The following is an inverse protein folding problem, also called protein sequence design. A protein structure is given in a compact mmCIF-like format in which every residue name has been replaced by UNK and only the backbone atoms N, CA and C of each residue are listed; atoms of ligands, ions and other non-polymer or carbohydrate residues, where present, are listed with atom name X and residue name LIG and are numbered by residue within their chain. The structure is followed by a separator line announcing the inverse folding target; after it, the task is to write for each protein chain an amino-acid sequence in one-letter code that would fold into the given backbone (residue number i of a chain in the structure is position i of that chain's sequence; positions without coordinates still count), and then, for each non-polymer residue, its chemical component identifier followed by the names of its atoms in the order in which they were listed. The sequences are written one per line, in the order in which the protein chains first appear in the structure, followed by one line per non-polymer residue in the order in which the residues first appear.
data_IF_030704962473
#
_entry.id   IF_030704962473
#
_cell.length_a   1.000
_cell.length_b   1.000
_cell.length_c   1.000
_cell.angle_alpha   90.00
_cell.angle_beta   90.00
_cell.angle_gamma   90.00
#
_symmetry.space_group_name_H-M   'P 1'
#
loop_
_entity.id
_entity.type
_entity.pdbx_description
1 polymer ?
#
# COMPACT_ATOMS: atom_id res chain seq x y z
N UNK A 1 -3.87 -19.08 -3.80
CA UNK A 1 -5.41 -18.85 -2.49
C UNK A 1 -5.77 -17.05 -2.96
N UNK A 2 -6.64 -17.08 -2.18
CA UNK A 2 -7.02 -15.17 -1.97
C UNK A 2 -6.49 -15.01 -0.49
N UNK A 3 -5.84 -13.87 -0.39
CA UNK A 3 -5.73 -13.57 1.19
C UNK A 3 -6.81 -12.68 1.38
N UNK A 4 -7.47 -11.38 0.35
CA UNK A 4 -8.40 -10.73 0.50
C UNK A 4 -9.44 -10.83 -0.61
N UNK A 5 -10.78 -10.76 -0.15
CA UNK A 5 -11.96 -10.67 -1.25
C UNK A 5 -12.79 -9.73 -1.29
N UNK A 6 -13.05 -8.82 -2.10
CA UNK A 6 -13.96 -7.72 -2.05
C UNK A 6 -14.86 -7.60 -3.03
N UNK A 7 -16.02 -7.78 -2.72
CA UNK A 7 -17.41 -7.59 -3.81
C UNK A 7 -18.26 -6.49 -3.33
N UNK A 8 -18.42 -5.31 -4.04
CA UNK A 8 -19.48 -4.68 -3.92
C UNK A 8 -19.30 -3.68 -2.99
N UNK A 9 -17.88 -3.62 -2.35
CA UNK A 9 -17.89 -2.60 -1.36
C UNK A 9 -18.14 -0.98 -1.24
N UNK A 10 -19.30 -0.95 -0.45
CA UNK A 10 -19.29 0.70 -0.18
C UNK A 10 -19.51 1.08 1.23
N UNK A 11 -18.72 2.08 1.60
CA UNK A 11 -18.77 2.93 2.59
C UNK A 11 -19.43 4.84 2.15
N UNK A 12 -20.28 5.04 2.80
CA UNK A 12 -20.76 6.08 2.71
C UNK A 12 -20.06 7.22 4.19
N UNK A 13 -19.89 8.07 3.72
CA UNK A 13 -19.76 9.20 4.99
C UNK A 13 -20.51 10.57 4.27
N UNK A 14 -20.49 12.04 5.12
CA UNK A 14 -21.10 12.94 4.51
C UNK A 14 -21.03 13.88 3.34
N UNK A 15 -19.48 13.39 3.43
CA UNK A 15 -18.53 14.56 2.29
C UNK A 15 -17.95 13.44 1.26
N UNK A 16 -17.98 12.36 1.53
CA UNK A 16 -16.67 11.21 0.81
C UNK A 16 -18.11 9.76 0.90
N UNK A 17 -17.75 9.20 -0.33
CA UNK A 17 -18.35 7.77 0.27
C UNK A 17 -16.60 6.90 -0.99
N UNK A 18 -16.57 5.65 0.11
CA UNK A 18 -15.78 4.89 -0.70
C UNK A 18 -16.60 3.61 -1.64
N UNK A 19 -16.41 3.45 -3.08
CA UNK A 19 -16.54 2.07 -3.41
C UNK A 19 -15.70 1.72 -4.36
N UNK A 20 -15.56 0.09 -3.91
CA UNK A 20 -14.84 -0.48 -4.82
C UNK A 20 -15.87 -1.65 -5.32
N UNK A 21 -16.07 -1.99 -6.49
CA UNK A 21 -16.84 -3.12 -7.16
C UNK A 21 -16.27 -4.56 -6.83
N UNK A 22 -14.79 -4.96 -7.02
CA UNK A 22 -14.13 -5.98 -6.87
C UNK A 22 -12.79 -5.72 -6.89
N UNK A 23 -11.83 -6.60 -5.81
CA UNK A 23 -10.71 -6.65 -5.46
C UNK A 23 -10.52 -7.74 -4.91
N UNK A 24 -9.21 -8.22 -5.31
CA UNK A 24 -8.78 -9.72 -4.75
C UNK A 24 -7.73 -9.68 -4.75
N UNK A 25 -7.35 -9.81 -3.46
CA UNK A 25 -5.56 -9.72 -3.27
C UNK A 25 -5.11 -11.40 -2.97
N UNK A 26 -3.68 -11.55 -3.44
CA UNK A 26 -3.28 -12.86 -3.88
C UNK A 26 -2.82 -13.39 -2.42
N UNK A 27 -2.88 -14.65 -1.82
CA UNK A 27 -1.48 -14.94 -1.28
C UNK A 27 0.26 -14.91 -1.13
N UNK A 28 1.07 -14.42 -0.55
CA UNK A 28 2.08 -14.55 -0.77
C UNK A 28 2.75 -13.10 -1.17
N UNK A 29 2.28 -12.21 -1.83
CA UNK A 29 2.55 -10.63 -1.91
C UNK A 29 2.39 -9.49 -1.39
N UNK A 30 2.79 -8.63 -1.69
CA UNK A 30 3.27 -7.41 -1.43
C UNK A 30 2.71 -6.66 -2.63
N UNK A 31 1.23 -5.88 -1.90
CA UNK A 31 0.59 -4.79 -2.34
C UNK A 31 0.59 -3.62 -1.99
N UNK A 32 1.27 -2.23 -2.63
CA UNK A 32 1.10 -0.92 -2.57
C UNK A 32 -0.29 -0.39 -2.95
N UNK A 33 -0.67 -0.23 -1.58
CA UNK A 33 -2.42 1.11 -1.48
C UNK A 33 -2.06 2.29 -2.02
N UNK A 34 -1.75 2.92 -3.42
CA UNK A 34 -1.74 4.21 -3.30
C UNK A 34 -2.84 5.49 -3.89
N UNK A 35 -2.64 6.36 -3.44
CA UNK A 35 -3.59 7.62 -3.47
C UNK A 35 -3.01 8.43 -2.89
N UNK A 36 -3.87 9.63 -3.06
CA UNK A 36 -3.51 10.85 -2.43
C UNK A 36 -4.13 11.01 -1.12
N UNK A 37 -4.30 11.91 -0.43
CA UNK A 37 -4.64 12.40 1.14
C UNK A 37 -6.20 12.34 0.87
N UNK A 38 -6.99 11.83 1.65
CA UNK A 38 -8.39 11.68 1.33
C UNK A 38 -8.95 10.67 0.64
N UNK A 39 -8.04 9.93 -0.34
CA UNK A 39 -7.96 8.82 -1.39
C UNK A 39 -9.07 8.27 -0.89
N UNK A 40 -9.20 7.58 0.59
CA UNK A 40 -9.76 6.30 0.51
C UNK A 40 -8.77 5.08 1.37
N UNK A 41 -8.00 5.35 1.25
CA UNK A 41 -6.92 4.41 1.69
C UNK A 41 -6.95 3.73 3.12
N UNK A 42 -7.06 4.86 4.25
CA UNK A 42 -7.71 4.17 5.55
C UNK A 42 -8.76 4.05 5.98
N UNK A 43 -9.72 3.92 5.05
CA UNK A 43 -10.89 3.64 5.17
C UNK A 43 -10.98 2.55 4.82
N UNK A 44 -10.45 2.06 3.21
CA UNK A 44 -10.28 0.95 2.84
C UNK A 44 -9.87 -0.26 3.72
N UNK A 45 -8.83 0.06 4.37
CA UNK A 45 -7.72 -0.34 4.98
C UNK A 45 -8.68 -0.53 6.64
N UNK A 46 -9.33 0.13 6.73
CA UNK A 46 -10.29 0.07 8.30
C UNK A 46 -11.59 -0.73 8.08
N UNK A 47 -12.24 -1.25 6.79
CA UNK A 47 -12.87 -2.11 6.37
C UNK A 47 -12.46 -3.12 6.21
N UNK A 48 -11.96 -3.82 5.76
CA UNK A 48 -11.08 -4.83 5.49
C UNK A 48 -10.76 -5.11 7.04
N UNK A 49 -10.39 -4.30 8.22
CA UNK A 49 -10.19 -5.22 9.43
C UNK A 49 -11.02 -4.92 10.20
N UNK A 50 -12.76 -4.65 9.54
CA UNK A 50 -13.93 -4.83 10.15
C UNK A 50 -14.13 -3.52 11.35
N UNK A 51 -13.45 -2.29 10.87
CA UNK A 51 -13.50 -1.63 12.19
C UNK A 51 -14.67 -0.17 11.67
N UNK A 52 -15.13 -0.32 10.41
CA UNK A 52 -15.75 0.35 10.11
C UNK A 52 -17.15 -0.87 9.27
N UNK A 53 -18.46 0.05 9.70
CA UNK A 53 -19.43 -0.64 8.93
C UNK A 53 -20.03 -0.50 7.56
N UNK A 54 -19.88 -1.16 6.68
CA UNK A 54 -20.10 -1.22 4.98
C UNK A 54 -20.92 -1.47 4.54
N UNK A 55 -21.36 -1.68 3.44
CA UNK A 55 -22.31 -2.22 2.72
C UNK A 55 -21.25 -2.96 1.63
N UNK A 56 -21.83 -4.69 1.36
CA UNK A 56 -20.55 -6.00 0.73
C UNK A 56 -20.66 -6.28 1.02
N UNK A 57 -19.43 -7.00 0.80
CA UNK A 57 -18.83 -8.31 0.73
C UNK A 57 -17.36 -8.56 1.36
N UNK A 58 -16.86 -8.37 2.40
CA UNK A 58 -15.41 -8.75 2.65
C UNK A 58 -14.98 -9.83 3.12
N UNK A 59 -13.99 -10.52 2.51
CA UNK A 59 -13.82 -12.00 3.29
C UNK A 59 -12.30 -11.56 3.40
N UNK A 60 -11.44 -11.94 4.53
CA UNK A 60 -10.07 -12.67 4.87
C UNK A 60 -9.97 -14.16 5.02
N UNK A 61 -8.87 -14.76 3.67
CA UNK A 61 -8.57 -15.79 3.91
C UNK A 61 -9.88 -16.84 3.85
N UNK A 62 -10.54 -16.70 2.80
CA UNK A 62 -12.20 -17.19 2.06
C UNK A 62 -12.89 -17.05 3.28
N UNK A 63 -12.86 -16.42 4.39
CA UNK A 63 -14.33 -16.02 5.51
C UNK A 63 -14.38 -14.82 5.84
N UNK A 64 -15.48 -14.22 6.38
CA UNK A 64 -15.94 -13.24 7.21
C UNK A 64 -14.66 -13.30 7.98
N UNK A 65 -14.62 -11.40 8.28
CA UNK A 65 -13.47 -11.92 9.85
C UNK A 65 -14.46 -12.22 11.37
N UNK A 66 -13.96 -12.61 11.86
CA UNK A 66 -13.78 -12.80 12.80
C UNK A 66 -13.18 -12.24 14.18
N UNK A 67 -13.45 -12.73 15.65
CA UNK A 67 -12.22 -12.04 16.74
C UNK A 67 -11.31 -12.90 16.47
N UNK A 68 -10.93 -14.92 15.73
CA UNK A 68 -10.27 -15.50 15.61
C UNK A 68 -8.78 -15.07 14.44
N UNK A 69 -9.93 -14.52 13.67
CA UNK A 69 -8.86 -13.99 12.32
C UNK A 69 -8.13 -13.06 12.54
N UNK A 70 -7.95 -12.04 13.68
CA UNK A 70 -6.77 -11.21 14.26
C UNK A 70 -5.59 -11.62 14.92
N UNK A 71 -5.78 -13.17 15.27
CA UNK A 71 -4.25 -14.20 15.42
C UNK A 71 -3.58 -14.41 13.97
N UNK A 72 -4.16 -14.10 12.75
CA UNK A 72 -3.49 -14.29 11.76
C UNK A 72 -3.64 -13.11 10.87
N UNK A 73 -3.85 -11.86 11.33
CA UNK A 73 -3.58 -10.44 11.31
C UNK A 73 -2.78 -9.56 12.04
N UNK A 74 -1.64 -9.01 11.49
CA UNK A 74 -1.13 -7.58 12.00
C UNK A 74 -1.41 -6.37 11.58
N UNK A 75 -1.61 -5.88 12.42
CA UNK A 75 -1.92 -4.28 11.82
C UNK A 75 -1.36 -3.05 12.31
N UNK A 76 -0.97 -2.15 11.62
CA UNK A 76 -0.19 -0.89 12.25
C UNK A 76 -1.23 0.29 10.76
N UNK A 77 -2.55 0.71 12.02
CA UNK A 77 -3.24 1.81 11.38
C UNK A 77 -2.62 3.43 12.72
N UNK A 78 -3.06 4.25 11.93
CA UNK A 78 -2.81 5.50 12.41
C UNK A 78 -3.66 6.15 13.82
N UNK A 79 -4.16 5.22 14.46
CA UNK A 79 -4.92 5.26 15.81
C UNK A 79 -4.09 5.05 17.11
N UNK A 80 -3.95 5.28 17.89
CA UNK A 80 -2.88 5.13 18.80
C UNK A 80 -3.83 3.84 19.46
N UNK A 81 -2.44 2.75 19.55
CA UNK A 81 -2.62 1.59 20.39
C UNK A 81 -2.65 1.16 21.54
N UNK A 82 -1.51 2.13 22.05
CA UNK A 82 -0.89 1.83 23.76
C UNK A 82 -1.16 3.19 24.00
N UNK A 83 -1.19 3.44 25.48
CA UNK A 83 -0.82 4.60 26.27
C UNK A 83 0.37 5.10 26.18
N UNK A 84 0.02 6.27 26.02
CA UNK A 84 1.93 7.21 25.89
C UNK A 84 3.03 6.73 27.01
N UNK A 85 1.90 6.78 28.10
CA UNK A 85 2.80 6.20 29.72
C UNK A 85 3.56 5.31 29.50
N UNK A 86 3.17 3.92 28.58
CA UNK A 86 3.36 2.58 28.89
C UNK A 86 4.99 2.85 28.52
N UNK A 87 5.63 1.68 29.02
CA UNK A 87 7.32 1.40 28.63
C UNK A 87 6.65 -0.03 27.58
N UNK A 88 8.12 -0.11 26.87
CA UNK A 88 8.28 -1.04 26.18
C UNK A 88 7.37 -2.53 26.57
N UNK A 89 8.22 -3.06 27.97
CA UNK A 89 7.56 -4.25 28.54
C UNK A 89 6.27 -4.29 28.85
N UNK A 90 5.90 -3.14 29.05
CA UNK A 90 3.90 -2.89 29.22
C UNK A 90 3.32 -3.02 28.02
N UNK A 91 3.75 -3.15 26.84
CA UNK A 91 3.04 -3.58 25.38
C UNK A 91 3.53 -4.95 25.57
N UNK A 92 4.86 -5.58 25.76
CA UNK A 92 4.76 -7.08 25.92
C UNK A 92 3.99 -7.82 26.82
N UNK A 93 3.87 -7.28 27.82
CA UNK A 93 2.67 -8.03 28.52
C UNK A 93 1.37 -7.65 28.24
N UNK A 94 1.00 -6.94 27.46
CA UNK A 94 -0.64 -6.82 26.78
C UNK A 94 -0.38 -7.48 25.95
N UNK A 95 0.97 -7.28 24.75
CA UNK A 95 0.76 -9.03 23.36
C UNK A 95 0.40 -10.20 23.86
N UNK A 96 1.39 -10.43 24.52
CA UNK A 96 1.21 -11.76 25.44
C UNK A 96 -0.02 -12.30 26.01
N UNK A 97 -0.84 -11.52 26.55
CA UNK A 97 -1.85 -11.40 27.05
C UNK A 97 -3.21 -11.52 25.31
N UNK A 98 -2.67 -10.78 24.47
CA UNK A 98 -4.09 -10.68 23.29
C UNK A 98 -3.25 -11.97 22.48
N UNK A 99 -2.18 -11.85 22.16
CA UNK A 99 -1.70 -13.00 21.31
C UNK A 99 -1.58 -14.81 21.52
N UNK A 100 -2.06 -15.69 20.77
CA UNK A 100 -1.59 -16.77 21.71
C UNK A 100 -0.28 -17.36 21.43
N UNK A 101 0.02 -17.09 19.92
CA UNK A 101 1.41 -17.17 19.69
C UNK A 101 2.35 -16.11 19.31
N UNK A 102 2.38 -15.10 20.39
CA UNK A 102 3.38 -14.68 20.38
C UNK A 102 4.61 -14.67 21.08
N UNK A 103 5.59 -14.12 19.76
CA UNK A 103 7.27 -14.71 20.23
C UNK A 103 7.97 -13.46 20.84
N UNK A 104 8.35 -13.85 22.31
CA UNK A 104 8.61 -12.31 22.90
C UNK A 104 10.28 -12.40 22.46
N UNK A 105 10.59 -13.54 22.46
CA UNK A 105 12.37 -13.62 21.81
C UNK A 105 12.38 -12.87 20.90
N UNK A 106 11.87 -13.22 19.33
CA UNK A 106 11.31 -12.46 18.16
C UNK A 106 11.22 -11.37 18.32
N UNK A 107 10.19 -10.79 19.69
CA UNK A 107 10.41 -8.87 19.72
C UNK A 107 11.06 -8.39 20.21
N UNK A 108 12.31 -9.23 20.97
CA UNK A 108 13.56 -8.51 21.77
C UNK A 108 14.69 -8.73 20.78
N UNK A 109 14.81 -9.38 19.45
CA UNK A 109 15.67 -9.39 18.60
C UNK A 109 15.25 -8.51 17.96
N UNK A 110 14.23 -8.10 17.28
CA UNK A 110 13.31 -6.76 16.87
C UNK A 110 13.62 -5.69 17.17
N UNK A 111 13.68 -5.23 18.58
CA UNK A 111 13.46 -4.52 19.21
C UNK A 111 15.29 -3.68 19.01
N UNK A 112 16.16 -4.77 19.25
CA UNK A 112 17.76 -4.86 19.19
C UNK A 112 18.38 -4.32 18.46
N UNK A 113 17.97 -4.83 16.88
CA UNK A 113 18.10 -4.65 15.34
C UNK A 113 17.82 -3.73 15.24
N UNK A 114 17.00 -2.88 16.09
CA UNK A 114 16.44 -1.77 15.59
C UNK A 114 17.37 -0.66 16.72
N UNK A 115 18.07 -1.44 17.90
CA UNK A 115 18.54 -0.31 19.07
C UNK A 115 17.72 0.90 19.41
N UNK A 116 16.53 -0.02 20.12
CA UNK A 116 15.22 0.65 20.53
C UNK A 116 15.29 0.56 22.05
N UNK A 117 15.31 1.92 22.91
CA UNK A 117 15.53 2.07 24.21
C UNK A 117 14.77 1.79 25.12
N UNK A 118 14.91 0.56 25.58
CA UNK A 118 14.14 -0.43 26.32
C UNK A 118 13.20 0.44 27.60
N UNK A 119 14.19 1.24 28.27
CA UNK A 119 13.83 1.57 29.57
C UNK A 119 12.79 2.96 29.37
N UNK A 120 12.74 3.40 28.39
CA UNK A 120 11.87 4.99 27.71
C UNK A 120 10.71 4.54 27.97
N UNK A 121 9.77 5.43 28.32
CA UNK A 121 8.18 5.48 27.46
C UNK A 121 7.87 5.75 26.26
N UNK A 122 6.85 5.45 25.94
CA UNK A 122 6.17 5.66 24.55
C UNK A 122 6.31 7.19 23.72
N UNK A 123 6.00 7.80 25.13
CA UNK A 123 6.21 9.36 24.89
C UNK A 123 7.48 9.92 24.72
N UNK A 124 8.56 9.48 24.99
CA UNK A 124 10.04 9.45 25.16
C UNK A 124 10.75 8.88 23.54
N UNK A 125 10.03 7.94 23.08
CA UNK A 125 10.17 7.95 22.30
C UNK A 125 10.16 8.42 20.48
N UNK A 126 10.93 8.61 19.55
CA UNK A 126 11.03 9.24 18.07
C UNK A 126 10.01 8.94 17.96
N UNK A 127 9.30 9.53 17.03
CA UNK A 127 8.06 9.07 15.37
C UNK A 127 8.88 7.70 15.05
N UNK A 128 10.00 7.87 14.64
CA UNK A 128 10.38 6.60 14.14
C UNK A 128 10.84 5.18 15.07
N UNK A 129 10.79 5.66 16.20
CA UNK A 129 11.09 4.15 17.04
C UNK A 129 9.67 3.67 17.45
N UNK A 130 8.46 4.52 17.88
CA UNK A 130 7.14 4.81 17.59
C UNK A 130 6.59 3.61 16.80
N UNK A 131 7.07 4.35 15.50
CA UNK A 131 6.45 3.38 14.77
C UNK A 131 7.39 1.75 13.96
N UNK A 132 8.68 1.63 14.34
CA UNK A 132 9.02 0.57 14.98
C UNK A 132 8.81 -0.83 15.33
N UNK A 133 8.42 0.08 16.59
CA UNK A 133 7.53 -0.63 17.83
C UNK A 133 6.48 -1.14 16.83
N UNK A 134 5.19 -0.33 16.72
CA UNK A 134 4.08 -0.79 15.99
C UNK A 134 4.46 -1.82 15.42
N UNK A 135 5.39 -1.92 14.31
CA UNK A 135 5.56 -2.75 13.42
C UNK A 135 5.79 -4.14 14.39
N UNK A 136 6.74 -4.10 15.04
CA UNK A 136 7.46 -5.18 15.57
C UNK A 136 6.25 -5.96 16.73
N UNK A 137 5.39 -5.20 17.29
CA UNK A 137 4.46 -5.79 17.89
C UNK A 137 3.02 -6.09 16.92
N UNK A 138 2.50 -5.79 15.57
CA UNK A 138 2.29 -6.08 14.44
C UNK A 138 2.78 -7.64 14.11
N UNK A 139 3.96 -7.92 14.16
CA UNK A 139 4.56 -9.20 13.26
C UNK A 139 4.96 -9.99 14.56
N UNK A 140 4.93 -9.72 15.71
CA UNK A 140 5.35 -10.62 17.01
C UNK A 140 4.69 -11.65 17.42
N UNK A 141 3.54 -11.46 16.60
CA UNK A 141 2.46 -13.46 16.49
C UNK A 141 2.56 -14.22 15.42
N UNK A 142 3.19 -13.85 14.53
CA UNK A 142 3.44 -14.75 13.21
C UNK A 142 2.12 -14.38 12.31
N UNK A 143 1.74 -13.23 12.10
CA UNK A 143 0.60 -13.15 11.15
C UNK A 143 0.46 -13.65 9.77
N UNK A 144 -0.46 -14.31 9.14
CA UNK A 144 0.09 -14.29 7.53
C UNK A 144 -0.27 -13.52 6.79
N UNK A 145 -1.29 -12.27 7.21
CA UNK A 145 -1.52 -10.92 6.67
C UNK A 145 -1.05 -9.36 7.21
N UNK A 146 -0.48 -8.68 7.05
CA UNK A 146 -0.07 -7.62 7.75
C UNK A 146 -0.30 -6.40 6.94
N UNK A 147 -1.35 -5.47 7.66
CA UNK A 147 -1.91 -4.19 7.15
C UNK A 147 -1.07 -3.22 8.06
N UNK A 148 -0.33 -2.46 6.61
CA UNK A 148 0.68 -1.22 7.26
C UNK A 148 -0.30 -0.13 6.32
N UNK A 149 -0.63 1.09 7.30
CA UNK A 149 -1.54 2.54 7.17
C UNK A 149 -0.43 3.49 6.95
N UNK A 150 0.04 3.85 6.23
CA UNK A 150 1.39 5.21 5.84
C UNK A 150 2.34 4.79 7.11
N UNK A 151 2.75 3.50 7.18
CA UNK A 151 4.21 3.34 8.09
C UNK A 151 5.42 3.76 8.00
N UNK A 152 5.79 4.67 6.55
CA UNK A 152 6.98 5.71 6.88
C UNK A 152 6.39 7.21 6.37
N UNK A 153 5.18 7.38 6.57
CA UNK A 153 4.96 9.03 6.24
C UNK A 153 5.50 9.22 7.66
N UNK A 154 5.74 11.08 7.20
CA UNK A 154 6.53 11.86 7.92
C UNK A 154 7.75 11.43 9.06
N UNK A 155 8.46 10.60 8.34
CA UNK A 155 9.67 9.86 8.82
C UNK A 155 10.79 10.28 8.08
N UNK A 156 11.83 10.18 8.35
CA UNK A 156 13.50 11.01 7.34
C UNK A 156 14.15 9.70 6.61
N UNK A 157 14.50 9.86 5.59
CA UNK A 157 15.06 9.31 4.43
C UNK A 157 15.63 7.45 5.62
N UNK A 158 16.63 7.69 6.20
CA UNK A 158 17.31 7.16 7.21
C UNK A 158 16.59 5.80 7.12
N UNK A 159 15.34 6.60 8.58
CA UNK A 159 14.57 5.13 9.34
C UNK A 159 13.33 4.71 8.48
N UNK A 160 13.37 5.68 7.32
CA UNK A 160 12.41 4.71 5.96
C UNK A 160 12.89 3.76 5.05
N UNK A 161 14.16 3.73 4.98
CA UNK A 161 14.87 2.94 4.65
C UNK A 161 15.25 1.53 5.27
N UNK A 162 15.54 2.06 6.78
CA UNK A 162 15.64 0.83 7.65
C UNK A 162 14.34 0.41 7.69
N UNK A 163 13.20 0.84 7.74
CA UNK A 163 11.51 0.51 7.51
C UNK A 163 11.44 -0.70 6.77
N UNK A 164 11.82 -0.21 5.53
CA UNK A 164 11.41 -0.73 4.40
C UNK A 164 12.64 -2.33 4.09
N UNK A 165 13.59 -1.98 4.19
CA UNK A 165 14.50 -3.23 4.60
C UNK A 165 14.26 -4.50 5.26
N UNK A 166 13.60 -3.67 6.25
CA UNK A 166 13.05 -4.71 7.30
C UNK A 166 11.99 -5.15 6.88
N UNK A 167 10.96 -4.40 6.72
CA UNK A 167 10.12 -5.66 6.13
C UNK A 167 10.00 -6.30 4.76
N UNK A 168 11.01 -6.10 3.74
CA UNK A 168 11.92 -6.48 2.86
C UNK A 168 12.23 -7.88 3.45
N UNK A 169 12.66 -8.13 4.41
CA UNK A 169 13.55 -9.31 5.22
C UNK A 169 12.48 -10.06 5.56
N UNK A 170 11.31 -9.75 6.02
CA UNK A 170 9.98 -10.37 6.93
C UNK A 170 9.64 -11.16 5.86
N UNK A 171 9.60 -10.67 4.36
CA UNK A 171 8.73 -11.68 3.36
C UNK A 171 9.21 -12.10 2.92
N UNK A 172 10.43 -12.41 2.67
CA UNK A 172 11.59 -13.34 2.10
C UNK A 172 11.42 -14.17 1.58
N UNK A 173 10.43 -15.19 2.67
CA UNK A 173 10.40 -16.70 2.49
C UNK A 173 8.68 -16.65 1.42
N UNK A 174 8.34 -15.37 1.16
CA UNK A 174 7.55 -15.18 -0.13
C UNK A 174 5.79 -16.39 0.80
N UNK A 175 5.49 -16.41 1.96
CA UNK A 175 4.21 -17.13 2.83
C UNK A 175 3.42 -16.11 3.41
N UNK A 176 3.92 -14.90 3.26
CA UNK A 176 3.22 -13.59 3.88
C UNK A 176 2.65 -12.74 2.93
N UNK A 177 1.56 -12.05 3.78
CA UNK A 177 0.75 -11.10 2.28
C UNK A 177 1.13 -9.82 3.29
N UNK A 178 1.10 -8.49 1.86
CA UNK A 178 1.32 -7.38 3.31
C UNK A 178 0.67 -6.51 2.15
N UNK A 179 -0.32 -5.45 2.89
CA UNK A 179 -1.44 -4.55 2.12
C UNK A 179 -0.76 -2.95 2.58
N UNK A 180 0.11 -2.32 1.89
CA UNK A 180 0.95 -1.52 2.72
C UNK A 180 0.42 -0.08 1.81
N UNK A 181 0.49 0.90 2.72
CA UNK A 181 -0.57 2.07 1.89
C UNK A 181 0.55 3.17 2.13
N UNK A 182 0.98 3.68 1.01
CA UNK A 182 1.25 5.14 0.71
C UNK A 182 0.96 5.99 -0.26
N UNK A 183 1.45 7.42 0.22
CA UNK A 183 1.69 8.21 -0.96
C UNK A 183 3.07 8.70 -1.28
N UNK A 184 4.09 8.29 -0.66
CA UNK A 184 5.40 7.89 -1.04
C UNK A 184 5.75 6.62 -2.15
N UNK A 185 6.02 7.22 -3.64
CA UNK A 185 5.84 5.85 -4.51
C UNK A 185 7.46 5.06 -4.47
N UNK A 186 8.10 5.62 -4.05
CA UNK A 186 9.36 5.33 -3.69
C UNK A 186 9.67 4.07 -3.28
N UNK A 187 8.48 3.98 -1.66
CA UNK A 187 8.50 2.96 -1.07
C UNK A 187 8.29 1.94 -1.23
N UNK A 188 6.61 1.85 -2.52
CA UNK A 188 6.20 1.41 -2.77
C UNK A 188 6.92 0.42 -4.03
N UNK A 189 7.64 1.26 -5.10
CA UNK A 189 8.30 0.50 -5.44
C UNK A 189 9.36 -0.27 -5.50
N UNK A 190 9.99 0.10 -4.33
CA UNK A 190 11.29 -0.81 -3.94
C UNK A 190 10.39 -2.37 -3.07
N UNK A 191 9.20 -2.22 -2.51
CA UNK A 191 9.20 -3.58 -2.26
C UNK A 191 7.56 -4.23 -2.37
N UNK A 192 6.83 -3.42 -3.33
CA UNK A 192 5.69 -3.94 -4.13
C UNK A 192 5.68 -4.70 -5.02
N UNK A 193 4.71 -6.16 -4.95
CA UNK A 193 4.56 -7.08 -6.36
C UNK A 193 3.73 -6.47 -7.08
N UNK A 194 2.45 -5.95 -6.69
CA UNK A 194 1.46 -5.20 -6.80
C UNK A 194 1.13 -4.03 -6.76
N UNK A 195 0.02 -3.08 -7.46
CA UNK A 195 0.11 -2.05 -7.58
C UNK A 195 -1.56 -1.88 -7.02
N UNK A 196 -2.22 -0.84 -5.95
CA UNK A 196 -3.45 -0.85 -5.76
C UNK A 196 -3.65 0.72 -6.16
N UNK A 197 -4.06 1.35 -6.94
CA UNK A 197 -4.25 2.46 -7.05
C UNK A 197 -5.89 3.32 -6.51
N UNK A 198 -6.19 3.81 -5.42
CA UNK A 198 -7.34 4.32 -5.27
C UNK A 198 -7.72 6.24 -5.54
N UNK A 199 -8.68 6.73 -6.08
CA UNK A 199 -8.66 7.94 -6.43
C UNK A 199 -10.07 8.46 -6.36
N UNK A 200 -10.38 9.43 -4.90
CA UNK A 200 -11.91 9.61 -4.69
C UNK A 200 -12.58 8.91 -4.78
N UNK A 201 -12.09 7.70 -3.78
CA UNK A 201 -13.22 6.26 -3.28
C UNK A 201 -13.10 5.39 -4.21
N UNK A 202 -12.74 5.62 -5.18
CA UNK A 202 -12.78 4.72 -6.46
C UNK A 202 -11.34 3.91 -6.64
N UNK A 203 -11.70 2.39 -6.54
CA UNK A 203 -10.63 1.80 -7.57
C UNK A 203 -10.21 2.00 -9.36
N UNK A 204 -9.33 2.95 -9.04
CA UNK A 204 -8.86 2.82 -10.35
C UNK A 204 -7.98 2.13 -11.09
N UNK A 205 -6.88 1.43 -10.74
CA UNK A 205 -5.98 0.65 -11.33
C UNK A 205 -5.42 -1.00 -9.40
N UNK A 206 -5.40 -1.80 -10.71
CA UNK A 206 -4.56 -2.71 -9.63
C UNK A 206 -4.52 -3.64 -10.92
N UNK A 207 -3.37 -3.63 -10.66
CA UNK A 207 -2.33 -4.87 -11.60
C UNK A 207 -0.91 -5.19 -11.06
N UNK A 208 0.19 -5.85 -11.41
CA UNK A 208 1.24 -6.22 -11.49
C UNK A 208 2.17 -5.18 -11.68
N UNK A 209 3.39 -4.83 -10.78
CA UNK A 209 3.94 -3.40 -11.30
C UNK A 209 4.97 -3.61 -11.94
N UNK A 210 5.19 -4.57 -12.32
CA UNK A 210 6.17 -4.91 -13.14
C UNK A 210 5.73 -4.81 -15.04
N UNK A 211 4.24 -5.86 -15.42
CA UNK A 211 3.30 -5.58 -16.03
C UNK A 211 2.82 -4.34 -16.72
N UNK A 212 2.75 -3.00 -15.43
CA UNK A 212 2.44 -1.84 -15.76
C UNK A 212 3.66 -1.11 -16.07
N UNK A 213 4.82 -1.12 -15.65
CA UNK A 213 5.88 -0.55 -16.19
C UNK A 213 6.02 -1.19 -17.89
N UNK A 214 5.51 -2.31 -17.94
CA UNK A 214 6.21 -3.07 -19.21
C UNK A 214 4.83 -2.28 -20.46
N UNK A 215 3.59 -2.08 -19.78
CA UNK A 215 2.65 -1.89 -20.63
C UNK A 215 2.38 -0.53 -20.52
N UNK A 216 2.61 0.66 -19.75
CA UNK A 216 2.92 2.11 -20.10
C UNK A 216 3.60 2.76 -20.79
N UNK A 217 3.77 3.90 -21.50
CA UNK A 217 4.52 4.75 -21.67
C UNK A 217 4.68 6.35 -21.95
N UNK A 218 5.67 7.22 -22.13
CA UNK A 218 5.20 8.42 -22.38
C UNK A 218 5.89 8.70 -23.74
N UNK A 219 5.04 9.07 -24.70
CA UNK A 219 5.30 9.67 -25.97
C UNK A 219 5.21 11.44 -25.54
N UNK A 220 6.32 12.08 -26.13
CA UNK A 220 6.42 13.09 -26.64
C UNK A 220 6.63 13.73 -27.91
N UNK A 221 5.02 14.27 -27.84
CA UNK A 221 4.25 14.79 -29.62
C UNK A 221 3.98 16.33 -29.45
N UNK A 222 3.61 16.78 -30.87
CA UNK A 222 2.56 17.72 -30.99
C UNK A 222 1.42 17.29 -31.08
N UNK A 223 0.47 18.42 -30.75
CA UNK A 223 -1.05 18.03 -30.38
C UNK A 223 -1.71 17.44 -31.49
N UNK A 224 -0.85 18.02 -33.13
CA UNK A 224 -1.80 17.95 -34.46
C UNK A 224 -1.28 16.08 -34.34
N UNK A 225 -0.18 15.73 -34.04
CA UNK A 225 0.36 14.50 -34.08
C UNK A 225 -0.33 13.22 -33.70
N UNK A 226 -0.79 13.60 -32.05
CA UNK A 226 -1.93 12.81 -31.62
C UNK A 226 -2.85 12.03 -32.03
N UNK A 227 -3.35 12.75 -33.60
CA UNK A 227 -4.83 12.71 -34.02
C UNK A 227 -4.39 11.05 -34.38
N UNK A 228 -3.03 10.61 -34.39
CA UNK A 228 -2.69 9.59 -35.52
C UNK A 228 -2.38 8.21 -34.42
N UNK A 229 -2.86 8.58 -33.36
CA UNK A 229 -2.72 7.21 -32.54
C UNK A 229 -3.34 6.94 -31.89
N UNK A 230 -4.49 6.67 -32.52
CA UNK A 230 -5.67 6.64 -32.08
C UNK A 230 -6.22 5.83 -30.53
N UNK A 231 -6.48 5.10 -30.48
CA UNK A 231 -6.75 3.98 -29.04
C UNK A 231 -5.19 3.92 -28.09
N UNK A 232 -4.51 3.99 -28.61
CA UNK A 232 -3.06 4.29 -28.01
C UNK A 232 -3.26 4.89 -26.78
N UNK A 233 -3.84 5.88 -27.31
CA UNK A 233 -3.32 7.21 -25.95
C UNK A 233 -4.86 7.06 -24.76
N UNK A 234 -4.31 6.80 -23.54
CA UNK A 234 -5.12 6.46 -22.49
C UNK A 234 -5.21 8.21 -22.25
N UNK A 235 -4.18 8.97 -21.58
CA UNK A 235 -4.44 10.65 -21.66
C UNK A 235 -3.54 11.40 -21.72
N UNK A 236 -3.70 12.78 -21.75
CA UNK A 236 -2.71 13.55 -22.71
C UNK A 236 -2.36 14.74 -21.12
N UNK A 237 -0.80 15.02 -21.29
CA UNK A 237 -0.79 16.51 -20.35
C UNK A 237 -0.15 17.30 -21.72
N UNK A 238 -0.46 18.33 -21.55
CA UNK A 238 0.03 19.97 -22.06
C UNK A 238 1.21 20.59 -21.47
N UNK A 239 2.22 20.54 -21.94
CA UNK A 239 3.34 20.94 -21.49
C UNK A 239 3.85 22.66 -22.37
N UNK A 240 4.91 23.43 -21.46
CA UNK A 240 5.07 24.47 -22.45
C UNK A 240 5.20 24.28 -24.17
N UNK A 241 6.03 23.09 -24.26
CA UNK A 241 6.81 23.02 -25.54
C UNK A 241 6.05 21.27 -25.98
N UNK A 242 5.65 21.02 -25.25
CA UNK A 242 5.16 19.37 -26.26
C UNK A 242 3.89 19.49 -25.06
N UNK A 243 3.36 18.25 -26.08
CA UNK A 243 2.13 17.22 -25.39
C UNK A 243 2.57 16.22 -25.23
N UNK A 244 2.59 15.55 -23.56
CA UNK A 244 2.79 14.42 -23.74
C UNK A 244 1.47 13.57 -23.48
N UNK A 245 1.84 12.06 -23.91
CA UNK A 245 0.78 11.25 -24.03
C UNK A 245 0.64 9.66 -23.43
N UNK A 246 -0.07 9.50 -22.21
CA UNK A 246 0.13 8.02 -21.48
C UNK A 246 -0.24 7.20 -22.83
N UNK A 247 0.76 6.55 -23.18
CA UNK A 247 -0.02 5.02 -24.15
C UNK A 247 0.39 3.76 -23.44
N UNK A 248 -0.85 3.37 -23.91
CA UNK A 248 -1.11 1.43 -23.42
C UNK A 248 -0.39 1.01 -24.42
N UNK A 249 -0.12 -0.72 -23.87
CA UNK A 249 0.28 -1.26 -24.84
C UNK A 249 1.85 -1.21 -25.73
N UNK A 250 2.80 -0.82 -24.72
CA UNK A 250 4.26 0.20 -25.31
C UNK A 250 4.53 -0.78 -26.62
N UNK A 251 4.44 -2.16 -26.34
CA UNK A 251 5.35 -2.87 -27.37
C UNK A 251 4.44 -2.74 -29.23
N UNK A 252 3.50 -2.81 -28.75
CA UNK A 252 2.62 -3.00 -30.48
C UNK A 252 2.32 -1.72 -30.34
N UNK A 253 2.61 -0.65 -29.59
CA UNK A 253 2.78 0.67 -30.11
C UNK A 253 3.64 0.62 -31.11
N UNK A 254 4.80 0.12 -30.34
CA UNK A 254 6.28 0.21 -31.56
C UNK A 254 6.10 -0.40 -32.83
N UNK A 255 5.46 -1.12 -32.69
CA UNK A 255 5.55 -2.04 -34.44
C UNK A 255 4.66 -1.30 -34.89
N UNK A 256 3.45 -0.76 -34.72
CA UNK A 256 2.70 0.34 -35.51
C UNK A 256 3.54 1.56 -36.00
N UNK A 257 4.72 1.92 -34.92
CA UNK A 257 5.16 3.22 -35.21
C UNK A 257 6.79 3.40 -34.53
N UNK A 258 7.07 2.58 -35.56
CA UNK A 258 8.41 1.90 -35.16
C UNK A 258 9.47 3.44 -35.12
N UNK A 259 9.66 4.37 -35.26
CA UNK A 259 10.11 5.71 -35.58
C UNK A 259 9.39 6.44 -34.53
N UNK A 260 8.48 5.84 -33.60
CA UNK A 260 8.15 6.89 -32.12
C UNK A 260 9.32 6.71 -31.49
N UNK A 261 9.50 7.55 -30.40
CA UNK A 261 10.85 7.59 -29.34
C UNK A 261 9.40 7.57 -27.86
N UNK A 262 9.36 6.38 -27.61
CA UNK A 262 8.31 6.38 -26.58
C UNK A 262 9.49 6.04 -25.27
N UNK A 263 9.62 6.92 -24.32
CA UNK A 263 9.91 7.01 -23.19
C UNK A 263 9.00 5.82 -22.06
N UNK A 264 10.12 4.96 -20.85
CA UNK A 264 9.48 4.64 -19.82
C UNK A 264 9.33 4.85 -19.26
N UNK A 265 7.24 4.53 -18.68
CA UNK A 265 6.72 5.37 -17.57
C UNK A 265 6.98 4.73 -16.59
N UNK A 266 7.27 5.48 -15.26
CA UNK A 266 6.92 4.34 -14.17
C UNK A 266 5.96 4.96 -13.67
N UNK A 267 5.77 4.70 -11.67
CA UNK A 267 4.35 3.85 -11.56
C UNK A 267 4.01 5.80 -11.17
N UNK A 268 4.80 6.29 -10.54
CA UNK A 268 4.56 8.26 -10.39
C UNK A 268 4.17 8.29 -12.07
N UNK A 269 4.50 8.35 -13.11
CA UNK A 269 4.19 8.76 -14.44
C UNK A 269 2.35 8.70 -14.61
N UNK A 270 2.47 6.77 -14.52
CA UNK A 270 1.26 6.46 -14.59
C UNK A 270 0.02 6.89 -14.11
N UNK A 271 0.45 7.19 -12.34
CA UNK A 271 -0.88 7.75 -11.36
C UNK A 271 -0.92 9.29 -11.69
N UNK A 272 -0.09 9.80 -12.37
CA UNK A 272 -0.71 11.00 -12.63
C UNK A 272 -1.18 11.35 -13.81
N UNK A 273 -0.66 10.82 -14.87
CA UNK A 273 -1.89 10.74 -15.95
C UNK A 273 -3.30 10.52 -15.56
N UNK A 274 -3.65 8.93 -15.06
CA UNK A 274 -4.49 8.44 -14.46
C UNK A 274 -5.24 9.34 -13.51
N UNK A 275 -4.66 10.01 -12.26
CA UNK A 275 -5.68 11.05 -11.29
C UNK A 275 -6.41 12.17 -11.86
N UNK A 276 -5.55 12.59 -13.23
CA UNK A 276 -6.13 13.91 -13.85
C UNK A 276 -6.82 13.39 -14.49
N UNK A 277 -8.08 13.62 -14.47
CA UNK A 277 -9.46 13.49 -15.15
C UNK A 277 -9.44 14.62 -16.35
N UNK A 278 -9.30 13.71 -17.64
CA UNK A 278 -9.69 14.42 -19.07
C UNK A 278 -9.72 15.53 -19.30
N UNK A 279 -9.32 16.44 -19.28
CA UNK A 279 -9.72 17.55 -20.72
C UNK A 279 -9.51 17.43 -21.31
#
# INVERSE_FOLDING_TARGET
MKTIEINNLRKEFKDFDLDIENLEIPEGAVLGLIGENGAGKTTLLKCILDLYRYDGDIKVFGEEIHKESFEKIGAVIPDSFFNDTFKIKDVVDILKVTYKNFDEEMFYDCADKFKMPRDKKLNELSTGNLMKLKIISAICHDPDLLILDEPTSGLDPVIRDEIIGFLFDYIKDGDKTILFSSHILSDIEKIADYIIYIHEGRLILYDEKDSLIEKYGILKTSEENLKNYGDFILKTRKNKYSTEALIKNVQVFKEFYPNEVVDRANVEDIMIFLSRGGQ
#
